data_IF_548292925703
#
_entry.id   IF_548292925703
#
_cell.length_a   1.000
_cell.length_b   1.000
_cell.length_c   1.000
_cell.angle_alpha   90.00
_cell.angle_beta   90.00
_cell.angle_gamma   90.00
#
_symmetry.space_group_name_H-M   'P 1'
#
loop_
_entity.id
_entity.type
_entity.pdbx_description
1 polymer ?
#
# COMPACT_ATOMS: atom_id res chain seq x y z
N UNK A 1 -15.16 -12.66 4.41
CA UNK A 1 -14.82 -13.74 4.66
C UNK A 1 -13.60 -14.54 4.57
N UNK A 2 -12.46 -14.57 3.73
CA UNK A 2 -11.62 -15.23 3.80
C UNK A 2 -10.91 -15.33 4.87
N UNK A 3 -11.43 -14.72 6.30
CA UNK A 3 -10.29 -14.64 7.21
C UNK A 3 -11.37 -15.38 8.72
N UNK A 4 -12.63 -15.35 8.28
CA UNK A 4 -13.34 -15.76 8.60
C UNK A 4 -13.15 -17.86 8.76
N UNK A 5 -13.64 -18.19 7.09
CA UNK A 5 -13.35 -19.31 6.57
C UNK A 5 -12.20 -20.13 7.26
N UNK A 6 -10.87 -19.07 7.40
CA UNK A 6 -9.80 -19.61 8.39
C UNK A 6 -9.78 -20.15 9.30
N UNK A 7 -10.42 -18.70 10.09
CA UNK A 7 -10.68 -19.34 11.50
C UNK A 7 -11.73 -20.43 11.70
N UNK A 8 -13.05 -20.57 11.07
CA UNK A 8 -13.72 -21.85 11.20
C UNK A 8 -13.10 -23.04 10.57
N UNK A 9 -12.16 -22.99 9.54
CA UNK A 9 -11.32 -24.12 9.46
C UNK A 9 -10.06 -24.38 10.61
N UNK A 10 -9.69 -23.65 11.48
CA UNK A 10 -8.61 -24.09 12.56
C UNK A 10 -9.76 -24.32 13.77
N UNK A 11 -10.89 -24.08 13.90
CA UNK A 11 -11.86 -24.69 14.73
C UNK A 11 -12.55 -26.23 14.08
N UNK A 12 -12.50 -26.49 12.84
CA UNK A 12 -13.14 -27.65 12.54
C UNK A 12 -11.57 -28.98 12.60
N UNK A 13 -10.67 -28.59 13.09
CA UNK A 13 -9.34 -29.10 13.21
C UNK A 13 -9.40 -29.38 14.98
N UNK A 14 -10.04 -28.71 15.80
CA UNK A 14 -10.31 -28.99 16.97
C UNK A 14 -11.21 -29.71 17.80
N UNK A 15 -12.45 -30.60 16.47
CA UNK A 15 -13.46 -30.83 16.60
C UNK A 15 -14.67 -30.49 17.34
N UNK A 16 -14.31 -29.22 17.18
CA UNK A 16 -15.76 -28.24 17.84
C UNK A 16 -16.46 -28.08 16.84
N UNK A 17 -17.58 -27.95 17.16
CA UNK A 17 -18.99 -27.41 15.81
C UNK A 17 -18.62 -25.65 15.88
N UNK A 18 -18.59 -25.74 13.78
CA UNK A 18 -17.87 -24.16 13.74
C UNK A 18 -19.22 -23.52 14.08
N UNK A 19 -19.73 -22.67 14.80
CA UNK A 19 -21.27 -22.33 15.15
C UNK A 19 -20.47 -20.19 15.36
N UNK A 20 -21.63 -19.30 15.01
CA UNK A 20 -20.62 -17.73 15.08
C UNK A 20 -20.41 -17.59 16.64
N UNK A 21 -20.80 -18.73 17.59
CA UNK A 21 -20.05 -18.25 19.06
C UNK A 21 -19.01 -18.85 19.45
N UNK A 22 -19.22 -20.47 18.53
CA UNK A 22 -17.59 -21.22 18.83
C UNK A 22 -16.51 -20.24 18.13
N UNK A 23 -17.04 -19.33 17.10
CA UNK A 23 -16.23 -17.95 16.52
C UNK A 23 -15.44 -17.05 17.29
N UNK A 24 -16.21 -16.11 18.13
CA UNK A 24 -16.32 -15.27 18.96
C UNK A 24 -15.34 -15.98 20.24
N UNK A 25 -15.70 -16.99 20.86
CA UNK A 25 -15.36 -17.81 21.82
C UNK A 25 -13.68 -17.94 21.57
N UNK A 26 -13.15 -18.79 20.17
CA UNK A 26 -12.20 -18.98 19.81
C UNK A 26 -11.25 -17.87 19.61
N UNK A 27 -11.62 -16.46 19.16
CA UNK A 27 -11.46 -15.02 18.74
C UNK A 27 -10.86 -14.87 20.55
N UNK A 28 -12.02 -14.36 21.07
CA UNK A 28 -11.75 -14.00 22.39
C UNK A 28 -9.75 -15.12 23.28
N UNK A 29 -10.29 -16.01 23.32
CA UNK A 29 -9.37 -17.09 23.74
C UNK A 29 -7.99 -16.49 23.00
N UNK A 30 -7.82 -16.38 21.80
CA UNK A 30 -6.55 -16.01 21.42
C UNK A 30 -5.99 -14.63 21.69
N UNK A 31 -7.01 -14.02 22.27
CA UNK A 31 -6.39 -12.30 22.78
C UNK A 31 -5.95 -12.73 23.99
N UNK A 32 -7.01 -13.23 24.68
CA UNK A 32 -6.15 -13.92 26.53
C UNK A 32 -5.04 -14.38 26.44
N UNK A 33 -4.92 -15.67 25.77
CA UNK A 33 -3.38 -16.31 25.09
C UNK A 33 -2.29 -15.73 25.16
N UNK A 34 -2.58 -14.18 24.42
CA UNK A 34 -1.81 -13.19 23.69
C UNK A 34 -1.14 -14.43 22.08
N UNK A 35 -1.81 -15.14 21.52
CA UNK A 35 -1.43 -15.75 20.64
C UNK A 35 -1.07 -14.97 19.41
N UNK A 36 -1.54 -13.97 19.31
CA UNK A 36 -1.88 -13.19 17.53
C UNK A 36 -1.69 -11.58 18.06
N UNK A 37 -0.92 -10.82 16.73
CA UNK A 37 -0.95 -9.53 17.15
C UNK A 37 -1.90 -8.58 17.17
N UNK A 38 -1.33 -7.52 17.62
CA UNK A 38 -3.00 -6.82 17.78
C UNK A 38 -3.53 -6.48 16.30
N UNK A 39 -2.39 -6.04 15.09
CA UNK A 39 -2.91 -5.82 13.95
C UNK A 39 -4.36 -6.84 13.42
N UNK A 40 -3.44 -8.50 13.84
CA UNK A 40 -4.08 -9.49 13.28
C UNK A 40 -5.50 -9.64 14.09
N UNK A 41 -5.53 -9.71 15.23
CA UNK A 41 -6.76 -9.22 16.12
C UNK A 41 -7.76 -8.30 15.33
N UNK A 42 -7.20 -6.98 15.58
CA UNK A 42 -8.10 -5.66 14.83
C UNK A 42 -8.39 -6.29 13.08
N UNK A 43 -8.45 -6.86 12.72
CA UNK A 43 -8.63 -7.73 11.30
C UNK A 43 -9.50 -9.10 11.57
N UNK A 44 -9.00 -9.92 12.23
CA UNK A 44 -10.37 -10.78 12.67
C UNK A 44 -11.24 -10.30 13.31
N UNK A 45 -11.63 -9.59 14.31
CA UNK A 45 -12.50 -8.63 15.03
C UNK A 45 -13.25 -8.01 13.94
N UNK A 46 -12.72 -7.10 13.01
CA UNK A 46 -13.47 -6.52 11.74
C UNK A 46 -14.14 -7.67 11.35
N UNK A 47 -13.96 -8.85 10.86
CA UNK A 47 -13.74 -9.98 9.86
C UNK A 47 -15.13 -10.60 10.66
N UNK A 48 -15.02 -10.95 11.90
CA UNK A 48 -16.29 -11.35 12.33
C UNK A 48 -16.97 -10.38 12.62
N UNK A 49 -16.84 -9.43 13.26
CA UNK A 49 -18.19 -8.64 13.01
C UNK A 49 -18.82 -8.29 11.66
N UNK A 50 -18.55 -7.99 10.79
CA UNK A 50 -18.89 -8.25 9.60
C UNK A 50 -19.71 -9.55 9.31
N UNK A 51 -19.33 -10.89 9.49
CA UNK A 51 -19.82 -12.46 9.26
C UNK A 51 -20.79 -12.29 10.09
N UNK A 52 -20.88 -11.82 11.20
CA UNK A 52 -22.34 -11.39 11.75
C UNK A 52 -23.14 -10.60 11.45
N UNK A 53 -22.87 -9.43 11.41
CA UNK A 53 -23.83 -8.31 10.54
C UNK A 53 -24.38 -8.98 8.97
N UNK A 54 -23.31 -9.94 8.54
CA UNK A 54 -24.19 -10.32 7.08
C UNK A 54 -25.56 -11.95 7.65
N UNK A 55 -25.07 -12.57 8.46
CA UNK A 55 -26.08 -13.43 9.14
C UNK A 55 -27.14 -13.40 9.16
N UNK A 56 -26.75 -12.13 10.39
CA UNK A 56 -27.89 -10.83 10.85
C UNK A 56 -29.37 -10.73 9.62
N UNK A 57 -28.62 -9.96 9.04
CA UNK A 57 -29.22 -9.19 7.73
C UNK A 57 -30.34 -10.33 7.32
N UNK A 58 -29.84 -11.79 6.83
CA UNK A 58 -30.08 -12.91 6.35
C UNK A 58 -31.12 -12.99 7.04
N UNK A 59 -31.27 -13.70 8.67
CA UNK A 59 -32.30 -13.98 9.16
C UNK A 59 -33.37 -13.01 9.58
N UNK A 60 -33.12 -11.89 9.71
CA UNK A 60 -34.06 -10.69 9.32
C UNK A 60 -35.27 -10.89 7.76
N UNK A 61 -34.26 -11.11 7.05
CA UNK A 61 -34.69 -11.11 5.21
C UNK A 61 -35.74 -12.88 5.33
N UNK A 62 -35.45 -13.60 6.55
CA UNK A 62 -36.24 -14.59 6.56
C UNK A 62 -37.06 -14.41 7.76
N UNK A 63 -37.46 -13.83 8.43
CA UNK A 63 -38.39 -13.52 9.37
C UNK A 63 -37.55 -14.15 10.74
N UNK A 64 -36.36 -14.21 10.88
CA UNK A 64 -36.08 -14.58 12.21
C UNK A 64 -35.44 -13.56 13.69
N UNK A 65 -35.50 -14.52 14.49
CA UNK A 65 -34.66 -13.16 15.51
C UNK A 65 -33.08 -13.26 14.92
N UNK A 66 -32.53 -11.96 16.05
CA UNK A 66 -31.31 -12.10 15.85
C UNK A 66 -30.47 -11.73 17.20
N UNK A 67 -31.53 -11.96 18.33
CA UNK A 67 -30.68 -11.69 19.34
C UNK A 67 -29.34 -11.97 19.79
N UNK A 68 -29.34 -13.24 19.60
CA UNK A 68 -28.25 -14.99 20.00
C UNK A 68 -26.85 -13.44 19.16
N UNK A 69 -27.54 -13.22 17.64
CA UNK A 69 -26.14 -12.42 17.05
C UNK A 69 -25.71 -11.13 17.64
N UNK A 70 -26.95 -10.48 18.07
CA UNK A 70 -26.76 -8.88 18.56
C UNK A 70 -25.73 -8.92 20.20
N UNK A 71 -25.89 -10.24 20.85
CA UNK A 71 -25.40 -10.62 21.82
C UNK A 71 -24.12 -11.03 21.44
N UNK A 72 -23.84 -11.49 21.05
CA UNK A 72 -22.28 -11.84 20.08
C UNK A 72 -21.34 -10.63 19.52
N UNK A 73 -22.53 -9.62 18.75
CA UNK A 73 -21.90 -8.39 18.53
C UNK A 73 -21.43 -7.26 19.55
N UNK A 74 -22.24 -7.36 20.59
CA UNK A 74 -21.96 -6.76 22.17
C UNK A 74 -20.53 -7.57 23.03
N UNK A 75 -20.56 -8.68 23.15
CA UNK A 75 -19.34 -9.46 23.53
C UNK A 75 -18.06 -9.20 22.60
N UNK A 76 -18.25 -9.07 21.25
CA UNK A 76 -16.97 -9.24 20.62
C UNK A 76 -16.61 -7.60 21.07
N UNK A 77 -17.49 -6.19 21.13
CA UNK A 77 -17.71 -5.32 21.68
C UNK A 77 -16.15 -4.48 22.49
N UNK A 78 -16.58 -5.88 23.60
CA UNK A 78 -16.07 -5.39 25.09
C UNK A 78 -14.42 -6.55 24.99
N UNK A 79 -13.99 -6.83 23.62
CA UNK A 79 -12.55 -7.87 23.97
C UNK A 79 -11.89 -6.75 23.16
N UNK A 80 -10.84 -6.21 24.19
CA UNK A 80 -10.37 -4.90 23.90
C UNK A 80 -8.91 -5.96 23.23
N UNK A 81 -8.24 -5.41 22.29
CA UNK A 81 -7.14 -5.52 21.19
C UNK A 81 -5.92 -4.84 21.67
N UNK A 82 -6.00 -3.84 22.47
CA UNK A 82 -5.27 -2.97 22.32
C UNK A 82 -4.08 -3.37 23.62
N UNK A 83 -4.53 -4.46 24.26
CA UNK A 83 -2.95 -4.98 25.35
C UNK A 83 -2.18 -5.97 24.67
N UNK A 84 -2.52 -5.98 23.31
CA UNK A 84 -1.87 -7.24 22.32
C UNK A 84 -0.70 -6.40 22.04
N UNK A 85 0.12 -7.10 21.71
CA UNK A 85 1.88 -6.94 21.18
C UNK A 85 1.57 -5.66 19.79
N UNK A 86 1.33 -4.67 19.59
CA UNK A 86 1.63 -4.05 18.33
C UNK A 86 3.25 -4.36 17.57
N UNK A 87 3.79 -4.67 17.69
CA UNK A 87 5.30 -5.02 16.63
C UNK A 87 5.42 -6.70 16.67
N UNK A 88 5.41 -6.95 15.66
CA UNK A 88 5.86 -8.69 15.67
C UNK A 88 7.03 -9.03 14.33
N UNK A 89 7.87 -9.40 14.29
CA UNK A 89 8.94 -10.21 13.88
C UNK A 89 8.57 -10.67 12.25
N UNK A 90 7.17 -11.08 12.30
CA UNK A 90 6.36 -11.08 10.97
C UNK A 90 5.67 -10.41 10.23
N UNK A 91 5.83 -9.47 10.21
CA UNK A 91 5.99 -8.04 10.08
C UNK A 91 6.51 -7.31 8.91
N UNK A 92 6.44 -7.35 7.23
CA UNK A 92 7.61 -6.38 6.39
C UNK A 92 8.47 -5.34 7.20
N UNK A 93 8.11 -4.90 8.33
CA UNK A 93 8.94 -3.88 9.01
C UNK A 93 10.38 -4.14 8.97
N UNK A 94 10.84 -5.53 9.42
CA UNK A 94 12.30 -6.11 9.50
C UNK A 94 13.21 -5.98 7.91
N UNK A 95 12.31 -6.24 6.77
CA UNK A 95 12.93 -6.34 5.53
C UNK A 95 14.15 -5.39 5.14
N UNK A 96 14.45 -5.92 4.59
CA UNK A 96 15.94 -4.38 3.95
C UNK A 96 15.03 -3.69 3.61
N UNK A 97 15.07 -2.83 3.38
CA UNK A 97 14.50 -1.31 2.70
C UNK A 97 15.07 -0.75 1.71
N UNK A 98 16.51 -1.56 1.68
CA UNK A 98 17.44 -0.56 0.55
C UNK A 98 17.29 -2.26 -0.57
N UNK A 99 17.82 -1.45 -2.28
CA UNK A 99 17.79 -2.33 -3.42
C UNK A 99 19.26 -1.65 -3.51
N UNK A 100 20.34 -2.69 -3.25
CA UNK A 100 21.73 -2.45 -3.71
C UNK A 100 21.60 -3.03 -5.14
N UNK A 101 23.02 -2.04 -6.05
CA UNK A 101 22.89 -2.85 -7.21
C UNK A 101 24.10 -3.90 -7.36
N UNK A 102 24.80 -4.05 -6.52
CA UNK A 102 25.40 -5.65 -5.90
C UNK A 102 24.43 -6.49 -5.86
N UNK A 103 23.13 -6.51 -4.90
CA UNK A 103 22.61 -7.48 -5.51
C UNK A 103 21.87 -7.94 -6.98
N UNK A 104 21.63 -6.52 -7.51
CA UNK A 104 21.32 -7.07 -9.07
C UNK A 104 21.97 -7.57 -9.70
N UNK A 105 23.27 -7.04 -10.03
CA UNK A 105 24.36 -8.04 -10.80
C UNK A 105 24.32 -9.38 -10.28
N UNK A 106 24.78 -9.43 -8.98
CA UNK A 106 24.29 -11.03 -8.39
C UNK A 106 23.37 -12.01 -8.81
N UNK A 107 21.79 -11.25 -9.00
CA UNK A 107 20.57 -11.88 -9.73
C UNK A 107 20.74 -11.97 -11.22
N UNK A 108 21.37 -11.08 -12.06
CA UNK A 108 21.64 -10.94 -13.40
C UNK A 108 22.39 -12.25 -13.63
N UNK A 109 23.65 -12.59 -12.77
CA UNK A 109 24.55 -13.83 -12.53
C UNK A 109 23.84 -14.42 -12.93
N UNK A 110 23.49 -14.94 -11.92
CA UNK A 110 22.83 -15.91 -11.45
C UNK A 110 21.62 -16.65 -12.49
N UNK A 111 20.84 -15.50 -13.13
CA UNK A 111 20.08 -15.89 -14.05
C UNK A 111 20.49 -16.71 -15.06
N UNK A 112 21.69 -16.08 -15.50
CA UNK A 112 22.97 -16.57 -16.73
C UNK A 112 23.42 -17.59 -16.34
N UNK A 113 23.54 -18.14 -15.47
CA UNK A 113 24.12 -19.14 -15.03
C UNK A 113 23.94 -20.56 -14.47
N UNK A 114 22.36 -20.24 -14.23
CA UNK A 114 21.42 -21.06 -13.78
C UNK A 114 20.29 -21.12 -14.36
N UNK A 115 19.94 -22.45 -15.02
CA UNK A 115 18.40 -21.80 -15.95
C UNK A 115 16.96 -22.89 -14.75
N UNK A 116 17.33 -22.92 -13.96
CA UNK A 116 16.58 -23.32 -12.75
C UNK A 116 15.39 -22.09 -12.30
N UNK A 117 16.21 -20.84 -12.52
CA UNK A 117 15.41 -19.98 -11.95
C UNK A 117 14.73 -19.38 -13.43
N UNK A 118 13.57 -20.04 -13.79
CA UNK A 118 12.85 -19.38 -14.96
C UNK A 118 12.39 -18.44 -15.12
N UNK A 119 11.61 -17.69 -13.77
CA UNK A 119 10.90 -16.67 -13.35
C UNK A 119 12.14 -15.19 -12.91
N UNK A 120 13.36 -15.53 -12.71
CA UNK A 120 14.30 -14.43 -12.20
C UNK A 120 14.43 -13.55 -13.00
N UNK A 121 14.10 -13.72 -14.56
CA UNK A 121 14.37 -12.33 -15.35
C UNK A 121 13.10 -11.44 -15.13
N UNK A 122 11.52 -12.41 -15.20
CA UNK A 122 10.71 -11.52 -15.11
C UNK A 122 11.06 -11.01 -13.31
N UNK A 123 11.80 -11.32 -12.31
CA UNK A 123 11.94 -10.49 -11.00
C UNK A 123 13.10 -9.06 -11.42
N UNK A 124 13.99 -9.46 -12.11
CA UNK A 124 15.17 -8.95 -12.44
C UNK A 124 14.16 -7.25 -13.01
N UNK A 125 13.79 -7.59 -14.24
CA UNK A 125 12.84 -6.77 -14.88
C UNK A 125 12.13 -5.87 -14.34
N UNK A 126 11.34 -6.65 -13.38
CA UNK A 126 10.53 -5.72 -12.62
C UNK A 126 11.39 -5.01 -11.40
N UNK A 127 12.55 -5.48 -11.11
CA UNK A 127 13.46 -4.50 -9.77
C UNK A 127 14.04 -3.83 -10.54
N UNK A 128 14.29 -3.19 -12.23
CA UNK A 128 15.18 -2.09 -12.77
C UNK A 128 13.97 -1.10 -12.90
N UNK A 129 12.98 -1.63 -13.10
CA UNK A 129 11.88 -0.77 -13.76
C UNK A 129 11.03 0.31 -12.16
N UNK A 130 11.20 -1.24 -11.15
CA UNK A 130 10.44 -0.53 -9.60
C UNK A 130 11.46 0.21 -9.20
N UNK A 131 12.68 0.49 -9.36
CA UNK A 131 13.99 1.00 -8.65
C UNK A 131 13.48 2.47 -9.24
N UNK A 132 12.99 2.87 -10.29
CA UNK A 132 12.57 4.13 -11.15
C UNK A 132 11.33 4.84 -10.96
N UNK A 133 10.21 3.57 -10.69
CA UNK A 133 8.83 4.20 -10.70
C UNK A 133 8.49 4.09 -9.15
N UNK A 134 8.81 3.18 -8.53
CA UNK A 134 8.59 3.25 -7.23
C UNK A 134 7.24 2.37 -6.97
N UNK A 135 6.34 1.91 -8.11
CA UNK A 135 5.17 1.52 -8.06
C UNK A 135 5.20 0.40 -6.80
N UNK A 136 3.82 -0.08 -6.71
CA UNK A 136 3.40 -1.22 -5.57
C UNK A 136 3.17 -2.14 -7.05
N UNK A 137 3.21 -3.71 -7.12
CA UNK A 137 3.73 -4.59 -7.35
C UNK A 137 2.14 -4.77 -8.02
N UNK A 138 0.81 -4.48 -7.57
CA UNK A 138 -0.30 -4.83 -8.31
C UNK A 138 -1.10 -3.22 -9.11
N UNK A 139 -0.27 -2.34 -8.71
CA UNK A 139 -0.24 -1.14 -9.52
C UNK A 139 0.35 -1.28 -11.03
N UNK A 140 1.12 -1.49 -11.40
CA UNK A 140 1.03 -2.31 -13.19
C UNK A 140 0.66 -2.65 -13.82
N UNK A 141 -0.55 -3.09 -13.10
CA UNK A 141 -1.87 -4.50 -13.78
C UNK A 141 -2.15 -2.69 -14.66
N UNK A 142 -2.32 -1.49 -14.51
CA UNK A 142 -3.23 -0.56 -14.60
C UNK A 142 -2.75 0.90 -14.97
N UNK A 143 -1.37 0.29 -15.67
CA UNK A 143 -0.19 1.86 -15.92
C UNK A 143 -0.58 2.00 -17.43
N UNK A 144 -0.56 3.43 -17.71
CA UNK A 144 -0.67 3.24 -19.39
C UNK A 144 0.79 4.35 -19.60
N UNK A 145 1.20 4.75 -20.85
CA UNK A 145 1.72 5.91 -21.27
C UNK A 145 1.13 6.87 -22.20
N UNK A 146 1.16 7.76 -22.03
CA UNK A 146 0.71 8.96 -22.40
C UNK A 146 1.82 10.17 -22.01
N UNK A 147 1.59 11.73 -22.93
CA UNK A 147 2.19 12.46 -23.22
C UNK A 147 1.35 13.63 -22.16
N UNK A 148 2.11 13.87 -20.57
CA UNK A 148 1.42 15.30 -19.77
C UNK A 148 1.62 16.14 -20.30
N UNK A 149 0.46 17.34 -20.52
CA UNK A 149 0.63 18.43 -20.69
C UNK A 149 0.46 19.43 -19.56
N UNK A 150 1.95 20.04 -19.36
CA UNK A 150 2.43 21.18 -18.42
C UNK A 150 1.42 22.07 -17.90
N UNK A 151 0.64 22.43 -16.56
CA UNK A 151 -0.15 23.76 -16.67
C UNK A 151 1.06 24.03 -15.31
N UNK A 152 0.88 25.42 -15.47
CA UNK A 152 0.95 26.35 -14.08
C UNK A 152 -0.11 26.18 -12.82
N UNK A 153 0.11 26.85 -11.77
CA UNK A 153 -0.62 27.39 -10.39
C UNK A 153 -2.50 27.50 -11.02
N UNK A 154 -2.31 28.27 -12.19
CA UNK A 154 -3.80 28.91 -12.59
C UNK A 154 -4.06 27.73 -13.58
N UNK A 155 -3.60 26.97 -13.54
CA UNK A 155 -4.02 25.65 -14.34
C UNK A 155 -3.90 25.91 -15.86
N UNK A 156 -3.31 27.10 -16.37
CA UNK A 156 -3.06 27.63 -17.63
C UNK A 156 -1.94 26.86 -18.69
N UNK A 157 -2.14 26.76 -19.39
CA UNK A 157 -0.60 25.75 -20.24
C UNK A 157 0.62 26.55 -20.23
N UNK A 158 1.55 25.67 -19.97
CA UNK A 158 3.05 26.09 -19.30
C UNK A 158 2.84 26.05 -21.14
N UNK A 159 3.79 27.45 -21.80
CA UNK A 159 4.36 27.58 -23.16
C UNK A 159 5.67 27.23 -23.18
N UNK A 160 6.21 26.89 -23.99
CA UNK A 160 7.83 26.74 -24.40
C UNK A 160 8.29 28.10 -25.39
N UNK A 161 9.18 29.28 -24.82
CA UNK A 161 9.59 30.37 -24.89
C UNK A 161 10.15 30.61 -26.55
N UNK A 162 10.56 29.52 -26.66
CA UNK A 162 10.98 28.99 -28.14
C UNK A 162 10.37 28.89 -29.68
N UNK A 163 8.97 28.31 -29.40
CA UNK A 163 8.12 28.21 -30.28
C UNK A 163 6.27 28.13 -29.99
N UNK A 164 6.62 28.68 -28.72
CA UNK A 164 5.10 28.72 -28.40
C UNK A 164 4.23 27.33 -28.13
N UNK A 165 4.61 26.24 -28.27
CA UNK A 165 4.51 24.88 -28.55
C UNK A 165 3.71 24.69 -26.67
N UNK A 166 2.94 24.06 -26.69
CA UNK A 166 2.40 23.51 -25.36
C UNK A 166 3.62 22.64 -24.95
N UNK A 167 4.47 22.93 -23.63
CA UNK A 167 5.20 21.71 -23.30
C UNK A 167 4.64 20.87 -22.61
N UNK A 168 5.20 19.67 -23.30
CA UNK A 168 4.74 18.67 -22.72
C UNK A 168 6.15 17.36 -22.19
N UNK A 169 5.68 16.29 -21.39
CA UNK A 169 6.80 15.27 -21.24
C UNK A 169 6.16 13.84 -21.29
N UNK A 170 6.79 12.80 -21.53
CA UNK A 170 6.03 11.66 -21.22
C UNK A 170 5.69 10.89 -19.67
N UNK A 171 4.74 10.44 -19.76
CA UNK A 171 4.31 10.62 -18.54
C UNK A 171 4.05 8.72 -18.17
N UNK A 172 3.69 8.06 -17.15
CA UNK A 172 2.93 7.01 -16.69
C UNK A 172 2.03 7.41 -16.02
N UNK A 173 0.61 7.31 -16.51
CA UNK A 173 -1.15 6.87 -16.16
C UNK A 173 -0.79 6.00 -15.06
N UNK A 174 -0.71 5.72 -13.59
CA UNK A 174 -0.94 4.96 -13.03
C UNK A 174 -2.77 5.01 -12.18
N UNK A 175 -3.03 3.98 -11.95
CA UNK A 175 -4.45 3.74 -11.26
C UNK A 175 -3.95 3.45 -9.69
N UNK A 176 -4.40 3.93 -8.56
CA UNK A 176 -3.57 3.80 -7.32
C UNK A 176 -4.21 3.07 -6.61
N UNK A 177 -3.25 2.39 -5.96
CA UNK A 177 -4.62 1.14 -5.38
C UNK A 177 -4.68 0.92 -4.27
N UNK A 178 -4.36 2.23 -3.23
CA UNK A 178 -4.83 3.09 -2.13
C UNK A 178 -6.12 3.60 -2.31
N UNK A 179 -6.82 4.07 -3.30
CA UNK A 179 -7.98 4.39 -3.51
C UNK A 179 -8.90 3.46 -3.00
N UNK A 180 -9.16 2.67 -3.12
CA UNK A 180 -9.63 1.24 -2.77
C UNK A 180 -10.31 1.09 -1.27
N UNK A 181 -10.00 2.19 -0.26
CA UNK A 181 -9.53 2.27 0.65
C UNK A 181 -9.76 3.30 1.50
N UNK A 182 -9.60 4.74 0.72
CA UNK A 182 -9.88 5.98 0.70
C UNK A 182 -8.96 6.69 1.29
N UNK A 183 -7.53 6.05 0.78
CA UNK A 183 -6.01 6.52 1.81
C UNK A 183 -5.47 7.08 0.54
N UNK A 184 -5.91 6.60 -0.85
CA UNK A 184 -4.63 7.68 -1.95
C UNK A 184 -5.60 8.58 -2.37
N UNK A 185 -4.49 10.17 -2.85
CA UNK A 185 -4.70 11.14 -3.32
C UNK A 185 -4.87 11.20 -4.76
N UNK A 186 -6.89 10.56 -4.71
CA UNK A 186 -6.96 10.18 -6.04
C UNK A 186 -7.62 8.75 -7.00
N UNK A 187 -8.15 8.73 -7.74
CA UNK A 187 -8.36 7.28 -8.47
C UNK A 187 -7.00 6.49 -9.19
N UNK A 188 -6.19 8.12 -10.27
CA UNK A 188 -5.05 8.02 -11.14
C UNK A 188 -4.18 8.91 -10.12
N UNK A 189 -2.61 8.59 -10.47
CA UNK A 189 -1.46 9.73 -10.42
C UNK A 189 -0.85 9.84 -11.94
N UNK A 190 -0.13 10.70 -11.66
CA UNK A 190 0.73 10.73 -13.07
C UNK A 190 2.16 10.16 -12.48
N UNK A 191 2.64 9.88 -13.06
CA UNK A 191 4.29 9.98 -12.71
C UNK A 191 5.01 10.47 -14.20
N UNK A 192 5.43 11.61 -14.25
CA UNK A 192 6.21 12.13 -15.37
C UNK A 192 7.31 12.30 -15.67
N UNK A 193 7.87 11.70 -16.70
CA UNK A 193 9.51 11.41 -16.22
C UNK A 193 10.17 12.45 -17.00
N UNK A 194 11.24 13.21 -15.72
CA UNK A 194 12.20 14.03 -16.10
C UNK A 194 13.48 13.75 -16.34
N UNK A 195 14.37 13.88 -17.25
CA UNK A 195 15.63 13.72 -18.08
C UNK A 195 15.46 12.20 -17.46
N UNK A 196 14.69 11.45 -18.10
CA UNK A 196 15.21 9.87 -18.16
C UNK A 196 15.51 9.58 -19.37
N UNK A 197 16.64 8.64 -18.88
CA UNK A 197 17.93 8.35 -20.48
C UNK A 197 17.31 7.63 -20.55
N UNK A 198 17.41 7.06 -21.70
CA UNK A 198 16.60 5.72 -22.77
C UNK A 198 16.53 4.24 -22.34
N UNK A 199 17.86 4.09 -21.37
CA UNK A 199 18.03 2.79 -20.56
C UNK A 199 16.89 2.74 -19.62
N UNK A 200 17.14 3.85 -18.82
CA UNK A 200 16.33 3.84 -17.76
C UNK A 200 14.77 3.87 -18.44
N UNK A 201 14.22 4.50 -19.48
CA UNK A 201 13.25 4.39 -20.49
C UNK A 201 12.64 2.98 -20.97
N UNK A 202 13.96 2.36 -20.76
CA UNK A 202 13.68 0.72 -21.88
C UNK A 202 13.30 -0.23 -20.91
N UNK A 203 13.94 0.02 -19.24
CA UNK A 203 13.18 -0.95 -18.48
C UNK A 203 12.15 -0.82 -17.89
N UNK A 204 11.49 0.48 -17.97
CA UNK A 204 10.17 0.50 -17.68
C UNK A 204 9.31 0.29 -18.44
N UNK A 205 9.32 0.41 -19.90
CA UNK A 205 8.87 -0.10 -21.35
C UNK A 205 9.23 -1.52 -21.51
N UNK A 206 10.12 -1.87 -21.07
CA UNK A 206 10.35 -3.83 -21.36
C UNK A 206 9.34 -4.32 -20.14
N UNK A 207 9.54 -3.87 -18.89
CA UNK A 207 8.29 -4.44 -17.92
C UNK A 207 7.08 -4.42 -18.25
N UNK A 208 6.64 -3.26 -18.64
CA UNK A 208 5.55 -2.75 -18.93
C UNK A 208 4.61 -3.98 -20.21
N UNK A 209 5.46 -3.81 -21.04
CA UNK A 209 5.72 -5.31 -22.08
C UNK A 209 5.07 -6.70 -21.58
N UNK A 210 6.12 -6.74 -20.58
CA UNK A 210 5.93 -8.36 -20.04
C UNK A 210 4.27 -8.40 -19.35
N UNK A 211 4.14 -7.10 -18.53
CA UNK A 211 2.79 -7.35 -17.74
C UNK A 211 1.56 -7.12 -18.72
N UNK A 212 2.02 -6.75 -19.95
CA UNK A 212 0.56 -6.37 -21.36
C UNK A 212 0.35 -8.15 -21.49
N UNK A 213 1.90 -8.56 -22.10
CA UNK A 213 1.72 -10.07 -22.64
C UNK A 213 1.21 -11.11 -21.34
N UNK A 214 1.51 -10.94 -19.97
CA UNK A 214 0.94 -11.52 -19.07
C UNK A 214 -0.75 -11.28 -18.73
N UNK A 215 -0.73 -10.45 -19.29
CA UNK A 215 -2.85 -9.98 -19.16
C UNK A 215 -3.18 -10.46 -20.16
N UNK A 216 -2.88 -10.66 -21.23
CA UNK A 216 -3.28 -10.55 -22.90
C UNK A 216 -3.54 -12.54 -22.93
N UNK A 217 -2.27 -13.17 -21.99
CA UNK A 217 -2.65 -14.65 -22.45
C UNK A 217 -3.32 -15.01 -21.02
N UNK A 218 -4.12 -14.42 -19.92
CA UNK A 218 -4.55 -14.84 -19.51
C UNK A 218 -6.10 -14.60 -19.39
N UNK A 219 -7.32 -15.04 -20.08
CA UNK A 219 -8.11 -14.92 -19.88
C UNK A 219 -9.31 -14.47 -18.85
N UNK A 220 -8.53 -14.87 -17.56
CA UNK A 220 -9.44 -14.48 -16.25
C UNK A 220 -9.53 -13.01 -16.39
N UNK A 221 -11.61 -12.31 -16.14
CA UNK A 221 -11.46 -11.13 -16.14
C UNK A 221 -10.88 -10.17 -15.10
N UNK A 222 -10.77 -10.71 -13.95
CA UNK A 222 -10.06 -10.85 -12.68
C UNK A 222 -8.19 -10.02 -12.62
N UNK A 223 -8.03 -9.37 -13.35
CA UNK A 223 -6.67 -8.77 -13.61
C UNK A 223 -6.00 -8.76 -11.83
N UNK A 224 -6.84 -8.28 -10.89
CA UNK A 224 -6.55 -8.92 -9.17
C UNK A 224 -5.55 -9.79 -9.18
N UNK A 225 -6.42 -11.64 -9.48
CA UNK A 225 -5.92 -12.74 -9.57
C UNK A 225 -4.79 -12.86 -10.10
N UNK A 226 -4.59 -12.28 -11.15
CA UNK A 226 -3.40 -12.86 -12.52
C UNK A 226 -2.28 -12.04 -11.41
N UNK A 227 -2.34 -10.99 -11.01
CA UNK A 227 -1.73 -9.56 -10.56
C UNK A 227 -1.28 -10.73 -9.23
N UNK A 228 -1.87 -11.47 -8.27
CA UNK A 228 -1.37 -11.54 -7.13
C UNK A 228 -0.63 -12.84 -7.87
N UNK A 229 -1.13 -13.93 -8.20
CA UNK A 229 -0.10 -15.22 -8.99
C UNK A 229 0.93 -14.90 -9.59
N UNK A 230 1.51 -13.47 -10.47
CA UNK A 230 2.56 -13.22 -11.38
C UNK A 230 3.30 -12.57 -9.54
N UNK A 231 2.90 -11.78 -8.97
CA UNK A 231 3.75 -11.35 -7.90
C UNK A 231 4.07 -11.74 -6.84
N UNK A 232 3.07 -12.86 -6.47
CA UNK A 232 3.46 -14.18 -5.47
C UNK A 232 4.59 -14.93 -6.07
N UNK A 233 4.76 -15.78 -7.45
CA UNK A 233 5.57 -16.13 -8.05
C UNK A 233 6.71 -15.46 -7.90
N UNK A 234 7.03 -14.24 -8.46
CA UNK A 234 8.27 -12.98 -8.39
C UNK A 234 8.81 -13.22 -6.64
N UNK A 235 7.95 -13.14 -5.71
CA UNK A 235 8.15 -12.75 -4.51
C UNK A 235 9.33 -14.45 -3.86
N UNK A 236 8.43 -15.70 -3.98
CA UNK A 236 9.41 -16.71 -4.04
C UNK A 236 10.16 -16.99 -4.64
N UNK A 237 10.27 -17.00 -6.01
CA UNK A 237 11.84 -16.67 -7.01
C UNK A 237 12.75 -15.95 -5.97
N UNK A 238 12.14 -14.84 -5.72
CA UNK A 238 13.36 -13.81 -5.34
C UNK A 238 13.62 -13.71 -3.95
N UNK A 239 12.87 -14.76 -3.17
CA UNK A 239 13.50 -15.50 -2.16
C UNK A 239 14.54 -16.70 -2.10
N UNK A 240 14.31 -17.13 -2.94
CA UNK A 240 14.85 -18.60 -3.44
C UNK A 240 16.14 -18.27 -4.36
N UNK A 241 15.63 -17.21 -5.42
CA UNK A 241 17.83 -16.59 -5.74
C UNK A 241 18.41 -15.50 -4.46
N UNK A 242 17.89 -14.85 -3.66
CA UNK A 242 18.77 -14.43 -2.52
C UNK A 242 18.98 -15.66 -1.95
N UNK A 243 18.79 -16.46 -1.37
CA UNK A 243 19.12 -17.29 -0.27
C UNK A 243 20.69 -18.54 -1.47
N UNK A 244 20.23 -18.19 -2.69
CA UNK A 244 21.37 -18.81 -3.75
C UNK A 244 22.64 -18.57 -3.68
N UNK A 245 22.22 -16.47 -3.76
CA UNK A 245 23.14 -16.03 -3.60
C UNK A 245 24.14 -15.16 -2.38
N UNK A 246 23.71 -16.25 -1.25
CA UNK A 246 24.24 -16.03 0.04
C UNK A 246 23.39 -15.60 1.16
N UNK A 247 22.29 -14.54 0.94
CA UNK A 247 21.42 -14.27 1.97
C UNK A 247 20.97 -15.37 3.00
N UNK A 248 21.02 -15.47 3.95
CA UNK A 248 20.81 -16.45 5.03
C UNK A 248 19.58 -16.11 5.28
N UNK A 249 18.95 -16.86 6.54
CA UNK A 249 17.45 -16.61 7.27
C UNK A 249 17.97 -15.39 8.54
N UNK A 250 18.56 -15.54 8.69
CA UNK A 250 18.86 -13.86 10.06
C UNK A 250 18.93 -12.71 8.97
N UNK A 251 19.27 -13.28 7.86
CA UNK A 251 20.03 -11.68 7.32
C UNK A 251 17.85 -11.18 6.71
N UNK A 252 18.78 -9.53 6.78
CA UNK A 252 17.40 -8.67 6.44
C UNK A 252 17.66 -8.65 5.22
N UNK A 253 16.57 -9.65 4.32
CA UNK A 253 16.40 -9.85 2.94
C UNK A 253 15.58 -8.46 2.25
N UNK A 254 15.54 -8.33 1.13
CA UNK A 254 15.16 -7.20 0.48
C UNK A 254 13.67 -8.15 -0.14
N UNK A 255 12.89 -7.36 -0.60
CA UNK A 255 11.58 -7.59 -1.11
C UNK A 255 10.83 -7.17 -2.30
N UNK A 256 10.36 -7.90 -3.26
CA UNK A 256 9.93 -6.83 -4.34
C UNK A 256 9.41 -5.29 -3.73
N UNK A 257 9.25 -5.48 -2.91
CA UNK A 257 8.49 -3.79 -2.28
C UNK A 257 9.35 -2.86 -1.10
N UNK A 258 10.90 -3.37 -1.56
CA UNK A 258 11.89 -2.94 -1.14
C UNK A 258 12.77 -2.09 -2.03
N UNK A 259 12.02 -1.96 -3.58
CA UNK A 259 12.63 -0.88 -4.52
C UNK A 259 11.75 0.12 -4.13
N UNK A 260 10.59 -0.17 -4.22
CA UNK A 260 9.88 1.00 -3.69
C UNK A 260 10.25 2.18 -2.36
N UNK A 261 10.61 1.18 -1.48
CA UNK A 261 11.58 2.11 -0.24
C UNK A 261 12.65 2.61 -0.88
N UNK A 262 13.33 2.11 -1.62
CA UNK A 262 14.50 2.71 -2.00
C UNK A 262 14.27 3.81 -3.03
N UNK A 263 12.92 3.42 -4.13
CA UNK A 263 12.79 5.16 -5.05
C UNK A 263 12.47 6.10 -3.95
N UNK A 264 11.80 5.64 -3.23
CA UNK A 264 11.15 6.54 -1.84
C UNK A 264 12.38 7.31 -1.42
N UNK A 265 13.68 6.65 -0.51
CA UNK A 265 14.95 7.39 -0.47
C UNK A 265 15.67 7.77 -1.39
N UNK A 266 15.51 7.59 -2.73
CA UNK A 266 16.07 8.26 -4.09
C UNK A 266 15.10 9.51 -4.20
N UNK A 267 14.18 9.81 -4.20
CA UNK A 267 13.45 10.85 -3.66
C UNK A 267 13.89 12.07 -2.76
N UNK A 268 13.82 11.15 -1.93
CA UNK A 268 14.07 12.20 -0.68
C UNK A 268 15.34 12.34 -0.35
N UNK A 269 16.59 11.90 -1.19
CA UNK A 269 17.79 12.17 -1.36
C UNK A 269 18.07 13.45 -2.22
N UNK A 270 16.92 13.24 -3.52
CA UNK A 270 16.83 14.61 -4.81
C UNK A 270 16.35 15.41 -4.16
N UNK A 271 15.70 15.55 -2.97
CA UNK A 271 15.61 17.28 -2.55
C UNK A 271 13.66 17.21 -2.53
N UNK A 272 12.86 16.14 -3.08
CA UNK A 272 11.44 16.40 -3.11
C UNK A 272 10.74 16.40 -1.46
N UNK A 273 10.28 17.50 -1.17
CA UNK A 273 9.30 17.34 0.35
C UNK A 273 8.44 16.55 -0.03
N UNK A 274 7.14 16.38 1.21
CA UNK A 274 7.03 15.58 1.93
C UNK A 274 5.46 15.34 1.11
N UNK A 275 4.73 16.72 0.40
CA UNK A 275 3.69 16.44 -0.40
C UNK A 275 4.10 16.19 -1.64
N UNK A 276 5.03 16.30 -2.40
CA UNK A 276 5.35 16.02 -3.61
C UNK A 276 5.64 14.62 -3.43
N UNK A 277 6.57 13.58 -2.35
CA UNK A 277 6.10 12.81 -2.53
C UNK A 277 5.06 11.71 -2.28
N UNK A 278 4.22 12.49 -1.09
CA UNK A 278 2.95 11.74 -0.91
C UNK A 278 2.44 11.61 -2.33
N UNK A 279 2.36 12.61 -3.12
CA UNK A 279 1.52 12.45 -4.36
C UNK A 279 1.89 11.52 -5.47
N UNK A 280 3.10 11.57 -5.74
CA UNK A 280 4.21 10.56 -6.48
C UNK A 280 3.56 9.05 -6.07
N UNK A 281 3.74 9.31 -5.05
CA UNK A 281 3.80 7.61 -4.12
C UNK A 281 2.20 7.52 -3.99
N UNK A 282 0.98 8.23 -4.35
CA UNK A 282 -0.77 7.81 -4.45
C UNK A 282 -0.93 8.09 -3.18
N UNK A 283 -0.06 8.65 -2.16
CA UNK A 283 -0.66 8.84 -0.54
C UNK A 283 -1.94 9.86 -0.33
N UNK A 284 -3.14 9.65 0.47
CA UNK A 284 -3.40 10.75 0.56
C UNK A 284 -2.59 11.95 1.88
N UNK A 285 -2.11 11.52 2.44
CA UNK A 285 -1.45 12.24 3.56
C UNK A 285 0.06 12.26 4.02
N UNK A 286 0.96 12.87 4.26
CA UNK A 286 2.30 13.00 4.35
C UNK A 286 2.58 12.12 5.25
N UNK A 287 2.06 11.99 6.55
CA UNK A 287 1.84 11.17 7.49
C UNK A 287 2.71 9.48 6.92
N UNK A 288 2.06 8.83 5.83
CA UNK A 288 2.55 7.49 5.59
C UNK A 288 3.98 7.66 4.82
N UNK A 289 4.42 9.06 4.04
CA UNK A 289 5.50 8.85 3.69
C UNK A 289 6.79 8.93 4.86
N UNK A 290 6.53 9.96 5.22
CA UNK A 290 7.34 9.96 7.03
C UNK A 290 7.83 9.12 7.62
N UNK A 291 7.09 7.96 8.21
CA UNK A 291 7.08 6.94 9.26
C UNK A 291 7.73 5.75 8.36
N UNK A 292 7.39 5.15 7.39
CA UNK A 292 7.53 3.64 7.04
C UNK A 292 8.81 3.53 6.05
N UNK A 293 9.04 4.96 5.46
CA UNK A 293 10.09 4.49 4.13
C UNK A 293 11.11 4.58 4.06
N UNK A 294 12.22 4.35 2.85
CA UNK A 294 13.60 4.40 2.97
C UNK A 294 13.80 5.81 3.84
N UNK A 295 14.68 6.05 4.47
CA UNK A 295 15.47 7.36 4.61
C UNK A 295 16.42 8.11 3.71
N UNK A 296 16.62 9.42 3.67
CA UNK A 296 17.23 10.18 2.75
C UNK A 296 18.34 9.61 2.24
N UNK A 297 19.40 9.21 3.80
CA UNK A 297 21.04 8.84 3.73
C UNK A 297 20.78 7.16 2.83
N UNK A 298 19.93 6.95 2.38
CA UNK A 298 20.10 5.16 2.09
C UNK A 298 19.82 5.91 0.41
N UNK A 299 19.73 6.75 0.11
CA UNK A 299 19.18 7.11 -1.75
C UNK A 299 20.32 6.78 -2.52
N UNK A 300 20.82 6.03 -3.37
CA UNK A 300 21.44 5.85 -4.19
C UNK A 300 21.27 6.96 -5.39
N UNK A 301 20.73 7.05 -6.05
CA UNK A 301 20.08 7.77 -7.70
C UNK A 301 19.30 9.08 -7.70
N UNK A 302 20.04 9.86 -8.82
CA UNK A 302 19.05 11.11 -8.50
C UNK A 302 17.32 10.70 -9.13
N UNK A 303 16.23 11.21 -8.26
CA UNK A 303 15.11 11.15 -9.05
C UNK A 303 14.96 11.74 -10.38
N UNK A 304 14.43 10.66 -11.48
CA UNK A 304 14.12 11.21 -12.95
C UNK A 304 12.43 10.89 -12.82
N UNK A 305 12.19 10.81 -11.87
CA UNK A 305 10.09 11.23 -11.86
C UNK A 305 9.91 12.35 -11.35
N UNK A 306 8.92 12.89 -11.73
CA UNK A 306 8.28 13.91 -10.56
C UNK A 306 6.60 13.68 -10.68
N UNK A 307 5.96 14.09 -10.03
CA UNK A 307 4.35 13.78 -9.60
C UNK A 307 3.92 14.90 -10.48
N UNK A 308 2.35 15.07 -11.34
CA UNK A 308 1.89 15.76 -11.80
C UNK A 308 1.03 17.14 -10.78
N UNK A 309 1.41 18.65 -10.70
CA UNK A 309 0.53 19.33 -10.20
C UNK A 309 -1.24 18.90 -9.71
N UNK A 310 -1.82 18.18 -10.68
CA UNK A 310 -3.17 18.12 -10.34
C UNK A 310 -3.39 16.95 -9.23
N UNK A 311 -1.78 15.92 -8.79
CA UNK A 311 -1.60 14.95 -8.20
C UNK A 311 -1.11 15.81 -6.52
N UNK A 312 0.14 16.49 -6.46
CA UNK A 312 0.07 17.47 -5.59
C UNK A 312 -0.93 18.00 -4.97
N UNK A 313 -1.65 18.69 -5.55
CA UNK A 313 -2.81 19.62 -4.91
C UNK A 313 -4.06 18.46 -4.41
N UNK A 314 -3.97 17.50 -4.79
CA UNK A 314 -4.99 16.37 -4.47
C UNK A 314 -4.55 15.89 -2.92
N UNK A 315 -3.30 15.96 -2.82
CA UNK A 315 -2.74 15.77 -0.98
C UNK A 315 -2.90 16.62 -0.18
N UNK A 316 -3.67 16.03 0.82
CA UNK A 316 -3.90 16.56 2.56
C UNK A 316 -3.21 17.09 2.91
N UNK A 317 -3.07 17.96 3.19
CA UNK A 317 -2.11 18.79 3.84
C UNK A 317 -2.73 18.80 4.97
N UNK A 318 -1.97 17.90 6.32
CA UNK A 318 -2.18 17.98 7.55
C UNK A 318 -1.67 19.19 7.79
N UNK A 319 -2.11 20.22 8.16
CA UNK A 319 -1.24 21.10 8.71
C UNK A 319 -1.00 20.42 10.36
N UNK A 320 0.09 20.73 10.43
CA UNK A 320 1.22 20.18 11.75
C UNK A 320 0.20 20.80 13.41
N UNK A 321 -0.24 19.85 13.92
CA UNK A 321 -0.25 19.65 15.27
C UNK A 321 -0.32 21.19 15.68
N UNK A 322 0.28 22.06 15.90
CA UNK A 322 0.48 23.05 16.08
C UNK A 322 0.05 24.29 16.38
N UNK A 323 -1.31 24.32 16.09
CA UNK A 323 -2.27 25.21 15.63
C UNK A 323 -3.98 24.54 16.21
N UNK A 324 -3.71 23.45 16.85
CA UNK A 324 -5.55 22.97 17.16
C UNK A 324 -5.57 23.20 18.89
N UNK A 325 -4.57 23.93 19.73
CA UNK A 325 -4.44 23.74 21.07
C UNK A 325 -5.53 25.04 21.89
N UNK A 326 -5.54 25.90 20.71
CA UNK A 326 -6.93 26.88 21.21
C UNK A 326 -8.19 27.33 20.45
N UNK A 327 -8.77 26.03 19.94
CA UNK A 327 -10.13 26.28 19.66
C UNK A 327 -11.20 25.43 20.61
N UNK A 328 -10.75 24.81 21.84
CA UNK A 328 -12.00 24.79 22.37
C UNK A 328 -12.65 25.27 23.63
N UNK A 329 -12.22 27.09 23.50
CA UNK A 329 -12.84 27.74 24.38
C UNK A 329 -13.98 28.34 23.14
N UNK A 330 -15.47 28.76 23.61
CA UNK A 330 -16.47 29.51 23.65
C UNK A 330 -16.20 30.34 23.34
N UNK A 331 -16.48 30.71 21.83
CA UNK A 331 -16.17 32.43 21.76
C UNK A 331 -16.91 33.38 22.85
N UNK A 332 -16.68 34.15 22.95
CA UNK A 332 -17.33 35.45 23.62
C UNK A 332 -18.74 35.65 23.86
N UNK A 333 -19.01 35.48 22.14
CA UNK A 333 -20.42 35.74 21.94
C UNK A 333 -21.71 33.91 22.87
N UNK A 334 -20.78 32.85 22.76
CA UNK A 334 -21.94 31.79 23.18
C UNK A 334 -21.05 32.05 24.56
N UNK A 335 -20.42 31.93 25.44
CA UNK A 335 -20.30 32.74 27.19
C UNK A 335 -21.32 33.89 27.65
N UNK A 336 -21.52 34.73 26.74
CA UNK A 336 -22.31 35.83 27.43
C UNK A 336 -24.24 35.01 26.78
N UNK A 337 -24.24 34.12 25.81
CA UNK A 337 -25.19 34.05 25.76
C UNK A 337 -25.83 32.38 26.83
N UNK A 338 -25.14 31.80 27.04
CA UNK A 338 -24.63 30.91 28.31
C UNK A 338 -24.96 31.56 29.43
N UNK A 339 -24.74 33.21 30.35
CA UNK A 339 -24.85 33.90 31.13
C UNK A 339 -26.30 34.47 31.03
N UNK A 340 -27.14 34.60 30.01
CA UNK A 340 -28.16 35.05 30.07
C UNK A 340 -29.28 34.00 30.24
N UNK A 341 -28.59 32.79 29.90
CA UNK A 341 -29.48 31.57 30.08
C UNK A 341 -29.35 31.07 31.63
N UNK A 342 -28.64 31.45 32.34
CA UNK A 342 -28.49 31.09 34.08
C UNK A 342 -29.14 32.26 34.19
N UNK A 343 -29.76 33.35 33.97
CA UNK A 343 -30.21 34.94 34.50
C UNK A 343 -31.80 34.54 34.28
N UNK A 344 -32.53 33.60 33.82
CA UNK A 344 -33.69 33.19 33.53
C UNK A 344 -33.39 31.93 33.97
#
# INVERSE_FOLDING_TARGET
>A
MRNVNRMLKQLRRTELNPTPEALCNYFSQRIEENTIAQATARLYKSSIIYYLSTLASKRVDTGGGIDDLNNLYSFLGRVKTSRLPLRTDKTSSPKMKRFSNEIIGQLEHLAMVNNKFKNLPFVISFIKANLITGLRPIEWMGTSFYNYIHKDTNNCFIRVAADNKISSSPALCVRNAKTTHGRGNGEYRDIIFKDIDIKSLSHIVHFKDLIDRALHNNHSPDKRKVAERLFHQAQETLRKALKKIGYGDDDKIPSLYSTRHQCVADAKKSGLNQTEIAALFGHWSTDTAKIHYGKKIHGNNKLKIAPSIESVNAVKINKSKNTLDNKLSPSASHIDLAKDWIKN
#
